data_IF_352166465368
#
_entry.id   IF_352166465368
#
_cell.length_a   1.000
_cell.length_b   1.000
_cell.length_c   1.000
_cell.angle_alpha   90.00
_cell.angle_beta   90.00
_cell.angle_gamma   90.00
#
_symmetry.space_group_name_H-M   'P 1'
#
loop_
_entity.id
_entity.type
_entity.pdbx_description
1 polymer ?
#
# COMPACT_ATOMS: atom_id res chain seq x y z
N UNK A 1 -38.51 -50.99 33.96
CA UNK A 1 -39.09 -49.49 33.45
C UNK A 1 -37.51 -48.89 33.86
N UNK A 2 -36.59 -48.82 34.64
CA UNK A 2 -35.57 -48.37 34.58
C UNK A 2 -34.32 -47.87 33.75
N UNK A 3 -33.98 -48.79 32.78
CA UNK A 3 -33.08 -49.50 32.01
C UNK A 3 -33.32 -48.32 30.42
N UNK A 4 -34.66 -48.44 30.74
CA UNK A 4 -34.82 -47.56 29.24
C UNK A 4 -34.26 -46.07 29.75
N UNK A 5 -34.70 -45.42 30.88
CA UNK A 5 -34.63 -44.05 30.66
C UNK A 5 -33.12 -43.79 31.13
N UNK A 6 -32.10 -43.99 31.53
CA UNK A 6 -30.84 -44.17 31.85
C UNK A 6 -30.06 -43.79 30.07
N UNK A 7 -30.83 -44.96 29.23
CA UNK A 7 -30.60 -45.07 28.30
C UNK A 7 -30.62 -44.05 27.25
N UNK A 8 -32.02 -43.01 27.11
CA UNK A 8 -32.34 -42.10 26.63
C UNK A 8 -31.49 -40.51 26.94
N UNK A 9 -31.17 -40.18 28.38
CA UNK A 9 -30.67 -39.94 29.17
C UNK A 9 -28.88 -39.61 28.52
N UNK A 10 -28.60 -40.96 28.14
CA UNK A 10 -27.23 -41.25 27.64
C UNK A 10 -27.28 -40.31 26.50
N UNK A 11 -28.11 -40.80 25.40
CA UNK A 11 -28.01 -40.83 24.27
C UNK A 11 -27.92 -38.70 23.96
N UNK A 12 -29.18 -38.06 24.60
CA UNK A 12 -29.19 -36.51 25.03
C UNK A 12 -28.31 -36.09 25.43
N UNK A 13 -27.01 -36.38 26.22
CA UNK A 13 -26.04 -36.04 26.77
C UNK A 13 -24.88 -35.89 25.36
N UNK A 14 -24.94 -37.27 24.83
CA UNK A 14 -23.91 -37.25 23.75
C UNK A 14 -24.33 -36.26 22.52
N UNK A 15 -25.56 -36.28 22.24
CA UNK A 15 -26.17 -35.60 21.28
C UNK A 15 -25.74 -34.15 21.44
N UNK A 16 -25.95 -33.36 22.61
CA UNK A 16 -25.69 -32.21 23.26
C UNK A 16 -24.38 -31.49 23.49
N UNK A 17 -23.60 -32.78 23.62
CA UNK A 17 -21.92 -32.57 23.52
C UNK A 17 -21.75 -32.53 22.59
N UNK A 18 -22.45 -33.20 21.22
CA UNK A 18 -21.59 -33.88 19.73
C UNK A 18 -21.72 -31.74 19.15
N UNK A 19 -23.23 -31.36 19.95
CA UNK A 19 -23.13 -29.96 18.97
C UNK A 19 -22.85 -29.02 19.53
N UNK A 20 -22.53 -29.04 21.25
CA UNK A 20 -21.74 -28.11 21.96
C UNK A 20 -20.43 -27.95 20.71
N UNK A 21 -19.36 -29.09 20.15
CA UNK A 21 -18.25 -29.26 19.64
C UNK A 21 -18.50 -28.81 18.44
N UNK A 22 -19.76 -29.17 17.53
CA UNK A 22 -20.03 -28.29 16.33
C UNK A 22 -20.11 -26.35 16.47
N UNK A 23 -20.75 -26.46 17.49
CA UNK A 23 -20.65 -24.68 17.29
C UNK A 23 -19.66 -23.87 18.24
N UNK A 24 -18.40 -24.96 18.91
CA UNK A 24 -17.08 -24.07 18.73
C UNK A 24 -16.26 -24.07 17.58
N UNK A 25 -16.50 -25.26 17.20
CA UNK A 25 -15.74 -25.60 15.30
C UNK A 25 -16.37 -24.24 14.83
N UNK A 26 -17.26 -23.46 14.41
CA UNK A 26 -17.97 -22.81 14.00
C UNK A 26 -17.73 -21.58 14.14
N UNK A 27 -17.31 -20.91 15.39
CA UNK A 27 -16.98 -20.16 16.24
C UNK A 27 -15.71 -19.74 15.76
N UNK A 28 -14.95 -20.55 15.78
CA UNK A 28 -13.52 -21.04 15.61
C UNK A 28 -12.90 -20.94 14.41
N UNK A 29 -14.14 -20.98 13.68
CA UNK A 29 -13.50 -21.02 12.00
C UNK A 29 -14.22 -19.06 11.56
N UNK A 30 -15.36 -18.87 12.02
CA UNK A 30 -15.52 -17.08 11.85
C UNK A 30 -14.81 -16.87 12.74
N UNK A 31 -13.95 -16.69 13.66
CA UNK A 31 -12.86 -15.64 14.26
C UNK A 31 -11.63 -15.77 13.27
N UNK A 32 -10.81 -16.85 12.72
CA UNK A 32 -10.13 -17.22 12.10
C UNK A 32 -10.19 -16.20 10.43
N UNK A 33 -11.39 -16.90 9.86
CA UNK A 33 -11.70 -16.00 8.39
C UNK A 33 -11.72 -14.47 8.88
N UNK A 34 -12.35 -13.61 10.14
CA UNK A 34 -11.91 -12.56 10.31
C UNK A 34 -10.59 -11.87 9.97
N UNK A 35 -10.07 -12.87 10.96
CA UNK A 35 -8.62 -12.38 10.84
C UNK A 35 -7.75 -12.44 9.72
N UNK A 36 -7.68 -13.24 8.93
CA UNK A 36 -7.63 -13.62 7.36
C UNK A 36 -8.13 -12.17 6.48
N UNK A 37 -9.39 -11.81 7.18
CA UNK A 37 -10.05 -10.85 6.05
C UNK A 37 -9.26 -9.04 6.74
N UNK A 38 -8.88 -9.00 7.94
CA UNK A 38 -7.96 -7.89 8.19
C UNK A 38 -7.13 -7.92 7.76
N UNK A 39 -6.24 -9.00 7.62
CA UNK A 39 -4.72 -9.12 7.10
C UNK A 39 -4.62 -8.58 5.68
N UNK A 40 -5.48 -9.05 4.74
CA UNK A 40 -6.05 -8.98 3.42
C UNK A 40 -5.84 -7.36 3.10
N UNK A 41 -6.89 -6.78 4.27
CA UNK A 41 -7.35 -5.34 4.18
C UNK A 41 -6.10 -4.52 4.36
N UNK A 42 -5.22 -4.75 5.57
CA UNK A 42 -4.20 -4.11 6.09
C UNK A 42 -2.90 -3.77 4.99
N UNK A 43 -3.20 -5.30 3.96
CA UNK A 43 -2.11 -5.41 3.14
C UNK A 43 -2.26 -4.47 1.87
N UNK A 44 -3.73 -5.06 1.61
CA UNK A 44 -4.16 -4.10 0.35
C UNK A 44 -3.81 -2.12 0.84
N UNK A 45 -4.17 -2.20 1.79
CA UNK A 45 -3.95 -0.23 2.11
C UNK A 45 -2.49 -0.05 2.05
N UNK A 46 -1.62 -0.43 2.65
CA UNK A 46 -0.24 -0.37 2.43
C UNK A 46 0.02 -0.05 0.67
N UNK A 47 -0.69 -1.44 0.37
CA UNK A 47 0.01 -1.30 -1.75
C UNK A 47 -0.80 0.02 -2.01
N UNK A 48 -2.09 0.40 -1.42
CA UNK A 48 -2.82 1.64 -2.51
C UNK A 48 -1.74 2.66 -1.80
N UNK A 49 -1.54 3.13 -0.84
CA UNK A 49 -0.82 4.28 -0.65
C UNK A 49 0.47 4.37 -0.63
N UNK A 50 1.18 3.16 -1.50
CA UNK A 50 2.65 2.76 -2.17
C UNK A 50 2.39 3.47 -3.45
N UNK A 51 1.14 2.95 -4.40
CA UNK A 51 1.42 3.43 -5.15
C UNK A 51 0.48 5.23 -5.56
N UNK A 52 -0.05 5.38 -4.33
CA UNK A 52 -0.63 6.62 -4.41
C UNK A 52 0.84 7.80 -4.46
N UNK A 53 1.66 7.22 -3.53
CA UNK A 53 2.82 8.39 -3.52
C UNK A 53 3.93 8.00 -4.57
N UNK A 54 3.99 6.81 -5.49
CA UNK A 54 4.55 6.59 -6.30
C UNK A 54 3.74 7.92 -7.63
N UNK A 55 2.38 7.65 -7.84
CA UNK A 55 1.64 9.02 -8.95
C UNK A 55 2.02 9.85 -8.81
N UNK A 56 1.95 10.32 -7.45
CA UNK A 56 2.44 11.91 -6.70
C UNK A 56 3.24 12.38 -7.52
N UNK A 57 4.82 11.55 -7.14
CA UNK A 57 6.13 11.63 -7.01
C UNK A 57 6.43 12.18 -8.61
N UNK A 58 5.99 10.82 -9.25
CA UNK A 58 5.59 11.44 -11.09
C UNK A 58 4.71 12.31 -11.61
N UNK A 59 4.19 12.50 -11.02
CA UNK A 59 3.12 14.04 -11.09
C UNK A 59 4.10 15.10 -11.21
N UNK A 60 4.84 15.21 -10.17
CA UNK A 60 5.72 16.13 -9.47
C UNK A 60 6.73 16.29 -10.30
N UNK A 61 7.00 15.15 -10.70
CA UNK A 61 8.67 15.23 -11.59
C UNK A 61 8.18 15.46 -12.96
N UNK A 62 6.81 15.32 -13.45
CA UNK A 62 6.62 15.99 -14.85
C UNK A 62 6.34 17.46 -14.76
N UNK A 63 5.75 18.29 -14.42
CA UNK A 63 5.76 19.40 -13.74
C UNK A 63 6.79 20.55 -13.45
N UNK A 64 7.89 19.45 -12.73
CA UNK A 64 8.92 20.11 -12.74
C UNK A 64 9.84 20.39 -14.01
N UNK A 65 10.13 19.54 -14.43
CA UNK A 65 10.61 19.14 -15.69
C UNK A 65 10.27 20.16 -16.85
N UNK A 66 8.64 19.93 -16.88
CA UNK A 66 8.09 21.40 -17.91
C UNK A 66 8.07 22.60 -17.51
N UNK A 67 8.48 22.45 -15.99
CA UNK A 67 8.98 23.83 -15.60
C UNK A 67 9.70 24.55 -15.93
N UNK A 68 11.11 23.64 -15.34
CA UNK A 68 12.95 23.69 -16.09
C UNK A 68 12.79 24.13 -17.96
N UNK A 69 11.87 22.91 -18.52
CA UNK A 69 12.51 23.51 -20.26
C UNK A 69 11.38 25.04 -20.24
N UNK A 70 11.10 25.60 -19.47
CA UNK A 70 9.89 26.93 -20.01
C UNK A 70 11.17 27.85 -19.49
N UNK A 71 11.88 27.73 -18.23
CA UNK A 71 12.53 28.83 -17.84
C UNK A 71 14.20 28.86 -18.49
N UNK A 72 14.32 27.79 -19.33
CA UNK A 72 15.36 27.25 -19.97
C UNK A 72 15.21 28.25 -21.60
N UNK A 73 13.74 27.81 -21.53
CA UNK A 73 13.33 28.93 -23.16
C UNK A 73 13.19 30.30 -23.09
N UNK A 74 12.44 30.30 -21.57
CA UNK A 74 13.03 31.96 -21.35
C UNK A 74 13.93 32.55 -21.13
N UNK A 75 15.21 31.86 -20.88
CA UNK A 75 16.76 32.72 -20.63
C UNK A 75 16.84 32.41 -21.80
N UNK A 76 16.61 31.78 -22.92
CA UNK A 76 17.66 31.80 -24.20
C UNK A 76 16.76 32.55 -25.23
N UNK A 77 15.72 33.18 -24.77
CA UNK A 77 14.79 34.05 -25.66
C UNK A 77 15.11 35.47 -25.04
N UNK A 78 15.45 35.48 -23.42
CA UNK A 78 15.98 36.92 -22.99
C UNK A 78 17.41 37.21 -23.17
N UNK A 79 17.48 38.37 -24.14
CA UNK A 79 18.79 38.88 -23.69
C UNK A 79 19.43 39.42 -23.18
N UNK A 80 18.99 39.68 -21.70
CA UNK A 80 19.31 40.71 -20.62
C UNK A 80 19.97 39.27 -19.73
N UNK A 81 20.94 39.73 -19.92
CA UNK A 81 22.46 38.93 -18.53
C UNK A 81 21.67 38.92 -16.90
N UNK A 82 21.49 39.69 -16.65
CA UNK A 82 20.65 40.39 -15.38
C UNK A 82 19.49 39.24 -14.97
N UNK A 83 18.48 38.86 -16.05
CA UNK A 83 17.88 37.58 -15.46
C UNK A 83 18.23 36.45 -15.75
N UNK A 84 19.44 35.95 -16.39
CA UNK A 84 20.16 34.91 -16.23
C UNK A 84 20.46 34.01 -14.56
N UNK A 85 20.78 34.69 -14.35
CA UNK A 85 21.24 34.56 -12.54
C UNK A 85 19.86 33.95 -11.62
N UNK A 86 18.85 34.83 -11.79
CA UNK A 86 17.48 34.16 -11.65
C UNK A 86 17.23 32.74 -12.12
N UNK A 87 17.10 32.68 -13.20
CA UNK A 87 16.39 32.11 -14.33
C UNK A 87 17.69 30.46 -13.73
N UNK A 88 18.96 30.55 -13.69
CA UNK A 88 20.04 29.31 -12.90
C UNK A 88 19.14 28.86 -11.85
N UNK A 89 19.29 29.59 -10.98
CA UNK A 89 18.85 29.52 -9.40
C UNK A 89 17.57 29.07 -9.67
N UNK A 90 16.55 29.02 -10.67
CA UNK A 90 15.32 28.51 -10.77
C UNK A 90 15.51 27.13 -11.09
N UNK A 91 16.03 26.99 -12.17
CA UNK A 91 16.43 25.59 -12.72
C UNK A 91 17.26 24.52 -11.85
N UNK A 92 18.43 25.48 -11.09
CA UNK A 92 18.82 24.56 -9.60
C UNK A 92 18.16 24.06 -9.26
N UNK A 93 16.86 24.69 -8.34
CA UNK A 93 15.74 24.47 -7.22
C UNK A 93 15.10 23.51 -8.06
N UNK A 94 14.60 23.52 -9.15
CA UNK A 94 13.89 22.26 -9.64
C UNK A 94 14.72 21.35 -9.99
N UNK A 95 15.68 21.49 -10.38
CA UNK A 95 16.33 19.77 -10.15
C UNK A 95 16.55 19.46 -9.07
N UNK A 96 16.95 19.87 -7.61
CA UNK A 96 17.06 19.60 -6.80
C UNK A 96 15.72 18.84 -6.15
N UNK A 97 14.54 19.76 -6.54
CA UNK A 97 13.22 18.98 -5.98
C UNK A 97 13.16 17.75 -7.03
N UNK A 98 13.42 17.93 -8.34
CA UNK A 98 13.02 16.18 -9.21
C UNK A 98 14.12 15.10 -8.60
N UNK A 99 15.68 15.74 -8.23
CA UNK A 99 16.08 14.42 -7.91
C UNK A 99 15.82 14.00 -6.16
N UNK A 100 14.80 14.88 -5.43
CA UNK A 100 14.31 14.46 -4.53
C UNK A 100 13.25 13.51 -4.42
N UNK A 101 12.54 13.77 -5.52
CA UNK A 101 11.26 13.12 -5.66
C UNK A 101 11.97 11.89 -6.69
N UNK A 102 12.37 11.77 -7.17
CA UNK A 102 13.53 10.59 -8.02
C UNK A 102 14.13 9.24 -6.62
N UNK A 103 14.48 10.11 -5.80
CA UNK A 103 14.82 9.45 -4.27
C UNK A 103 13.79 8.69 -3.76
N UNK A 104 12.57 9.72 -3.50
CA UNK A 104 11.20 8.50 -2.86
C UNK A 104 10.84 7.79 -3.67
N UNK A 105 11.06 8.05 -5.12
CA UNK A 105 10.50 7.08 -6.15
C UNK A 105 11.42 5.59 -5.96
N UNK A 106 12.73 5.63 -5.82
CA UNK A 106 13.88 4.46 -5.63
C UNK A 106 13.54 3.80 -4.48
N UNK A 107 13.21 4.56 -3.01
CA UNK A 107 12.96 3.95 -2.03
C UNK A 107 11.61 3.46 -1.70
N UNK A 108 10.74 3.50 -2.71
CA UNK A 108 9.48 2.93 -2.89
C UNK A 108 9.94 1.69 -3.90
N UNK A 109 10.38 1.57 -4.63
CA UNK A 109 11.23 0.32 -5.39
C UNK A 109 11.86 -0.31 -4.60
N UNK A 110 12.91 -0.26 -3.62
CA UNK A 110 13.77 -1.01 -3.36
C UNK A 110 13.26 -2.27 -2.45
N UNK A 111 11.59 -1.97 -1.97
CA UNK A 111 10.50 -3.32 -1.75
C UNK A 111 10.59 -4.46 -2.85
N UNK A 112 10.58 -4.30 -3.95
CA UNK A 112 10.02 -4.61 -5.44
C UNK A 112 11.59 -5.41 -6.34
N UNK A 113 12.48 -4.90 -6.02
CA UNK A 113 13.70 -5.30 -6.22
C UNK A 113 13.99 -7.14 -6.20
N UNK A 114 13.37 -7.66 -4.93
CA UNK A 114 12.87 -8.81 -4.38
C UNK A 114 12.00 -9.17 -5.36
N UNK A 115 11.20 -9.25 -6.01
CA UNK A 115 10.52 -9.79 -7.17
C UNK A 115 10.72 -9.96 -8.70
N UNK A 116 11.71 -8.39 -8.33
CA UNK A 116 12.46 -8.36 -10.36
C UNK A 116 13.77 -9.42 -10.53
N UNK A 117 14.37 -9.84 -9.42
CA UNK A 117 15.15 -10.78 -9.45
C UNK A 117 14.88 -12.45 -9.82
N UNK A 118 13.73 -12.47 -9.72
CA UNK A 118 13.07 -13.58 -9.75
C UNK A 118 12.44 -13.99 -11.40
N UNK A 119 12.73 -13.04 -12.03
CA UNK A 119 12.09 -13.19 -13.90
C UNK A 119 13.40 -13.08 -14.13
#
# INVERSE_FOLDING_TARGET
MQKKSKKNASIAHKMRNGYNKVIKIMIASGILSLIVIVLLLANMLNYVQKVERADRAVKICIIDVNSAARSIREMALNTDKSSYNTYESDVKDILNNVNSELLILKGLNTVDTDLYNQY
#
